data_IF_445144375102
#
_entry.id   IF_445144375102
#
_cell.length_a   1.000
_cell.length_b   1.000
_cell.length_c   1.000
_cell.angle_alpha   90.00
_cell.angle_beta   90.00
_cell.angle_gamma   90.00
#
_symmetry.space_group_name_H-M   'P 1'
#
loop_
_entity.id
_entity.type
_entity.pdbx_description
1 polymer ?
#
# COMPACT_ATOMS: atom_id res chain seq x y z
N UNK A 1 -14.80 53.16 -1.76
CA UNK A 1 -15.04 52.34 -1.07
C UNK A 1 -14.55 51.05 -0.96
N UNK A 2 -13.24 50.57 -0.71
CA UNK A 2 -12.67 49.12 -0.21
C UNK A 2 -13.26 48.73 1.06
N UNK A 3 -14.24 47.70 1.22
CA UNK A 3 -14.57 47.39 2.69
C UNK A 3 -13.10 46.94 3.58
N UNK A 4 -13.24 47.03 4.52
CA UNK A 4 -12.14 46.82 5.58
C UNK A 4 -11.80 45.38 6.18
N UNK A 5 -12.92 44.42 5.26
CA UNK A 5 -13.37 43.33 6.48
C UNK A 5 -12.48 42.22 5.50
N UNK A 6 -11.61 42.37 4.37
CA UNK A 6 -10.85 41.48 3.36
C UNK A 6 -9.57 42.07 3.31
N UNK A 7 -8.58 41.07 3.82
CA UNK A 7 -6.93 41.61 3.61
C UNK A 7 -6.88 41.25 1.77
N UNK A 8 -5.63 42.08 1.51
CA UNK A 8 -5.77 41.89 -0.09
C UNK A 8 -5.77 40.21 -0.72
N UNK A 9 -6.43 40.41 -1.82
CA UNK A 9 -6.71 39.24 -2.41
C UNK A 9 -5.50 38.32 -2.46
N UNK A 10 -4.16 38.38 -2.72
CA UNK A 10 -3.17 37.88 -2.28
C UNK A 10 -2.94 37.52 -1.59
N UNK A 11 -3.23 37.76 -0.47
CA UNK A 11 -3.09 36.89 0.91
C UNK A 11 -3.88 35.74 1.40
N UNK A 12 -5.45 36.00 0.76
CA UNK A 12 -6.58 35.07 0.84
C UNK A 12 -6.22 33.87 -0.33
N UNK A 13 -5.79 34.05 -1.39
CA UNK A 13 -5.24 33.06 -2.34
C UNK A 13 -4.13 32.30 -1.88
N UNK A 14 -3.34 32.72 -0.94
CA UNK A 14 -2.06 32.10 -0.52
C UNK A 14 -2.36 31.17 1.12
N UNK A 15 -3.35 32.21 2.01
CA UNK A 15 -3.59 31.22 2.85
C UNK A 15 -4.39 30.00 1.96
N UNK A 16 -5.55 30.18 1.53
CA UNK A 16 -6.56 29.12 0.84
C UNK A 16 -5.38 27.82 0.17
N UNK A 17 -4.23 28.66 -0.57
CA UNK A 17 -3.66 27.03 -0.98
C UNK A 17 -2.62 26.61 0.09
N UNK A 18 -2.59 27.28 1.40
CA UNK A 18 -1.72 26.68 2.61
C UNK A 18 -2.58 25.60 3.12
N UNK A 19 -3.64 26.47 3.43
CA UNK A 19 -4.96 25.36 4.37
C UNK A 19 -5.58 23.58 3.34
N UNK A 20 -5.48 24.01 1.77
CA UNK A 20 -5.80 23.22 0.93
C UNK A 20 -4.27 22.45 0.76
N UNK A 21 -3.10 22.69 0.92
CA UNK A 21 -2.42 21.90 1.01
C UNK A 21 -2.15 21.12 2.50
N UNK A 22 -2.59 21.47 3.77
CA UNK A 22 -2.70 20.98 5.11
C UNK A 22 -3.59 19.92 4.61
N UNK A 23 -5.25 20.09 4.52
CA UNK A 23 -5.97 19.02 4.31
C UNK A 23 -5.57 18.01 3.30
N UNK A 24 -4.90 18.11 1.95
CA UNK A 24 -4.56 16.98 1.36
C UNK A 24 -3.61 16.32 1.86
N UNK A 25 -2.63 17.15 2.66
CA UNK A 25 -1.97 16.16 3.70
C UNK A 25 -1.71 15.13 5.00
N UNK A 26 -2.48 15.70 5.26
CA UNK A 26 -3.58 15.01 6.28
C UNK A 26 -4.42 13.85 5.82
N UNK A 27 -5.40 14.31 4.86
CA UNK A 27 -5.88 12.98 4.23
C UNK A 27 -5.13 11.93 3.50
N UNK A 28 -3.65 12.15 3.42
CA UNK A 28 -2.71 10.77 2.63
C UNK A 28 -2.32 10.53 4.07
N UNK A 29 -2.00 11.01 5.24
CA UNK A 29 -1.80 10.65 6.23
C UNK A 29 -2.09 9.67 6.84
N UNK A 30 -4.02 9.92 6.92
CA UNK A 30 -4.99 8.78 7.28
C UNK A 30 -5.05 8.32 6.38
N UNK A 31 -5.05 8.20 5.22
CA UNK A 31 -4.99 6.70 4.08
C UNK A 31 -4.03 6.05 3.85
N UNK A 32 -2.39 6.64 4.40
CA UNK A 32 -1.53 5.51 4.77
C UNK A 32 -1.66 4.84 5.88
N UNK A 33 -2.19 5.60 7.17
CA UNK A 33 -2.22 5.00 8.52
C UNK A 33 -3.07 3.56 8.02
N UNK A 34 -4.41 3.85 7.31
CA UNK A 34 -5.22 2.78 7.22
C UNK A 34 -4.90 1.70 6.32
N UNK A 35 -4.14 2.18 5.07
CA UNK A 35 -3.22 1.20 4.39
C UNK A 35 -2.24 0.45 4.91
N UNK A 36 -1.33 0.87 6.05
CA UNK A 36 -0.24 -0.18 6.31
C UNK A 36 -1.37 -1.17 7.36
N UNK A 37 -2.42 -0.86 8.37
CA UNK A 37 -3.39 -1.50 8.95
C UNK A 37 -3.93 -2.66 8.21
N UNK A 38 -4.17 -2.33 7.22
CA UNK A 38 -5.47 -3.17 6.32
C UNK A 38 -4.06 -4.03 5.99
N UNK A 39 -2.80 -3.84 5.21
CA UNK A 39 -1.35 -4.82 4.84
C UNK A 39 -1.03 -5.56 5.75
N UNK A 40 -0.72 -4.77 6.82
CA UNK A 40 -0.42 -6.00 8.04
C UNK A 40 -1.49 -6.79 8.82
N UNK A 41 -3.14 -6.65 8.68
CA UNK A 41 -4.06 -7.70 8.34
C UNK A 41 -3.88 -8.94 7.36
N UNK A 42 -3.53 -8.18 6.45
CA UNK A 42 -3.16 -9.12 5.24
C UNK A 42 -2.06 -10.13 5.65
N UNK A 43 -0.96 -9.29 6.30
CA UNK A 43 -0.08 -10.31 6.20
C UNK A 43 -0.15 -11.73 7.56
N UNK A 44 -0.76 -10.87 8.73
CA UNK A 44 -1.28 -11.91 9.81
C UNK A 44 -2.06 -13.17 9.32
N UNK A 45 -3.48 -12.73 8.00
CA UNK A 45 -3.94 -13.96 8.05
C UNK A 45 -3.11 -14.76 7.45
N UNK A 46 -1.77 -14.68 6.21
CA UNK A 46 -1.16 -14.59 5.80
C UNK A 46 -0.34 -16.03 6.47
N UNK A 47 -0.01 -15.52 7.64
CA UNK A 47 1.07 -15.84 8.54
C UNK A 47 0.05 -17.32 9.06
N UNK A 48 -0.98 -16.98 9.73
CA UNK A 48 -2.04 -17.59 10.19
C UNK A 48 -2.05 -19.08 9.55
N UNK A 49 -2.52 -18.42 8.61
CA UNK A 49 -2.59 -20.19 6.94
C UNK A 49 -1.21 -20.35 7.17
N UNK A 50 -0.11 -20.36 6.42
CA UNK A 50 0.97 -20.64 6.70
C UNK A 50 1.31 -21.86 7.98
N UNK A 51 1.02 -20.82 9.30
CA UNK A 51 1.33 -22.12 10.41
C UNK A 51 0.26 -23.25 10.81
N UNK A 52 -0.92 -23.42 10.39
CA UNK A 52 -2.00 -23.94 10.28
C UNK A 52 -1.81 -25.08 9.32
N UNK A 53 -1.37 -25.16 8.48
CA UNK A 53 -0.80 -25.75 6.77
C UNK A 53 0.40 -26.14 7.55
N UNK A 54 1.14 -25.99 8.15
CA UNK A 54 2.56 -26.50 8.81
C UNK A 54 2.33 -27.33 10.08
N UNK A 55 1.59 -27.30 10.73
CA UNK A 55 1.03 -28.12 11.80
C UNK A 55 0.22 -29.07 11.95
N UNK A 56 -1.10 -28.51 10.87
CA UNK A 56 -2.00 -29.64 11.17
C UNK A 56 -2.40 -29.96 9.85
N UNK A 57 -1.52 -29.69 8.65
CA UNK A 57 -1.02 -30.54 7.24
C UNK A 57 -2.23 -29.99 6.59
N UNK A 58 -2.98 -28.77 6.60
CA UNK A 58 -4.16 -28.35 5.70
C UNK A 58 -3.79 -28.08 4.52
N UNK A 59 -4.30 -28.73 3.29
CA UNK A 59 -4.31 -28.72 2.10
C UNK A 59 -4.58 -27.42 1.56
N UNK A 60 -4.49 -27.41 0.57
CA UNK A 60 -5.39 -26.02 -0.01
C UNK A 60 -6.82 -25.92 -0.17
N UNK A 61 -7.76 -26.62 0.19
CA UNK A 61 -8.86 -26.11 0.47
C UNK A 61 -9.59 -25.80 1.62
N UNK A 62 -8.80 -25.52 2.58
CA UNK A 62 -8.93 -24.59 3.74
C UNK A 62 -8.92 -23.47 3.30
N UNK A 63 -7.81 -22.85 2.43
CA UNK A 63 -8.22 -20.93 1.71
C UNK A 63 -9.57 -21.18 0.94
N UNK A 64 -10.07 -22.31 0.66
CA UNK A 64 -11.44 -22.20 -0.53
C UNK A 64 -12.67 -21.84 0.93
N UNK A 65 -12.46 -22.62 2.07
CA UNK A 65 -13.32 -22.53 2.98
C UNK A 65 -13.28 -21.27 3.62
N UNK A 66 -12.15 -21.06 4.13
CA UNK A 66 -12.17 -19.65 4.71
C UNK A 66 -12.29 -18.62 4.28
N UNK A 67 -12.26 -18.36 2.25
CA UNK A 67 -12.56 -16.98 1.73
C UNK A 67 -14.18 -17.21 2.14
N UNK A 68 -14.73 -18.44 1.82
CA UNK A 68 -16.41 -18.37 1.92
C UNK A 68 -16.78 -17.49 2.81
N UNK A 69 -16.48 -18.24 4.53
CA UNK A 69 -16.67 -18.05 5.59
C UNK A 69 -16.59 -16.19 5.69
N UNK A 70 -15.18 -16.03 5.56
CA UNK A 70 -14.45 -14.34 5.64
C UNK A 70 -15.91 -13.31 4.95
N UNK A 71 -15.68 -13.71 3.45
CA UNK A 71 -16.48 -13.06 2.83
C UNK A 71 -18.58 -13.21 3.17
N UNK A 72 -19.23 -14.60 4.11
CA UNK A 72 -19.86 -14.16 4.15
C UNK A 72 -20.38 -13.31 5.53
N UNK A 73 -19.12 -13.19 6.75
CA UNK A 73 -18.94 -12.12 7.63
C UNK A 73 -19.01 -11.20 7.38
N UNK A 74 -17.92 -10.77 6.65
CA UNK A 74 -17.43 -9.62 6.24
C UNK A 74 -17.68 -9.25 4.40
N UNK A 75 -19.14 -9.14 4.35
CA UNK A 75 -19.65 -9.11 2.85
C UNK A 75 -18.80 -7.30 1.76
N UNK A 76 -19.13 -6.45 3.04
CA UNK A 76 -18.84 -4.90 2.32
C UNK A 76 -17.07 -5.46 2.59
N UNK A 77 -16.35 -5.61 3.03
CA UNK A 77 -14.85 -5.67 2.97
C UNK A 77 -14.65 -6.29 1.93
N UNK A 78 -14.01 -5.65 0.44
CA UNK A 78 -13.48 -6.44 -0.58
C UNK A 78 -11.78 -6.46 0.12
N UNK A 79 -11.62 -7.46 -0.35
CA UNK A 79 -10.44 -8.31 0.40
C UNK A 79 -10.23 -10.46 0.29
N UNK A 80 -11.41 -10.69 0.64
CA UNK A 80 -11.52 -12.07 1.48
C UNK A 80 -11.86 -13.14 -0.13
N UNK A 81 -11.36 -12.66 -1.00
CA UNK A 81 -11.40 -13.89 -2.23
C UNK A 81 -10.19 -14.56 -2.10
N UNK A 82 -10.38 -16.17 -2.61
CA UNK A 82 -9.87 -17.26 -2.87
C UNK A 82 -8.53 -16.53 -3.06
N UNK A 83 -8.35 -15.71 -4.01
CA UNK A 83 -7.12 -15.72 -4.80
C UNK A 83 -6.19 -14.57 -3.69
N UNK A 84 -7.58 -13.65 -2.88
CA UNK A 84 -6.74 -12.61 -2.35
C UNK A 84 -5.43 -13.72 -0.81
N UNK A 85 -6.92 -14.67 -0.91
CA UNK A 85 -5.91 -15.21 0.84
C UNK A 85 -5.02 -16.01 -0.15
N UNK A 86 -4.52 -16.47 -1.13
CA UNK A 86 -3.97 -17.14 -1.46
C UNK A 86 -2.15 -15.45 -1.55
N UNK A 87 -2.69 -14.82 -2.25
CA UNK A 87 -1.75 -13.40 -1.77
C UNK A 87 -1.75 -13.47 -0.77
N UNK A 88 -2.03 -12.61 0.10
CA UNK A 88 -2.14 -13.24 1.82
C UNK A 88 -1.32 -14.35 2.30
N UNK A 89 -1.16 -15.50 1.98
CA UNK A 89 -0.31 -16.46 2.30
C UNK A 89 1.15 -16.54 1.34
N UNK A 90 1.33 -16.20 0.42
CA UNK A 90 2.56 -15.87 -0.58
C UNK A 90 3.08 -14.83 0.11
N UNK A 91 2.48 -13.67 0.82
CA UNK A 91 2.93 -12.52 1.15
C UNK A 91 3.78 -12.26 2.48
N UNK A 92 3.11 -13.34 3.21
CA UNK A 92 3.93 -13.56 5.14
C UNK A 92 4.78 -14.71 4.15
N UNK A 93 4.73 -15.40 3.23
CA UNK A 93 5.83 -16.42 2.79
C UNK A 93 7.13 -15.93 2.18
N UNK A 94 6.67 -15.04 1.74
CA UNK A 94 7.88 -13.91 1.14
C UNK A 94 8.35 -12.56 2.28
N UNK A 95 7.89 -12.71 3.05
CA UNK A 95 8.49 -11.45 4.19
C UNK A 95 8.27 -12.14 5.46
N UNK A 96 8.47 -13.04 6.20
CA UNK A 96 8.66 -13.17 7.22
C UNK A 96 8.77 -12.90 8.25
N UNK A 97 9.29 -11.82 8.30
CA UNK A 97 9.65 -10.23 9.15
C UNK A 97 8.47 -9.41 9.54
N UNK A 98 7.62 -9.28 10.54
CA UNK A 98 6.63 -8.29 10.37
C UNK A 98 7.28 -6.81 10.67
N UNK A 99 8.23 -6.25 11.13
CA UNK A 99 8.79 -5.25 10.83
C UNK A 99 9.35 -5.07 9.77
N UNK A 100 9.00 -5.65 8.35
CA UNK A 100 9.16 -4.98 6.90
C UNK A 100 7.75 -4.86 6.54
N UNK A 101 7.03 -5.16 7.39
CA UNK A 101 5.31 -4.78 7.03
C UNK A 101 5.32 -3.37 7.23
N UNK A 102 5.50 -3.15 8.32
CA UNK A 102 5.11 -2.03 8.93
C UNK A 102 5.90 -1.18 8.39
N UNK A 103 7.27 -1.16 7.82
CA UNK A 103 8.13 0.10 7.77
C UNK A 103 8.22 -0.07 5.81
N UNK A 104 7.74 -1.18 5.12
CA UNK A 104 7.92 -1.00 4.17
C UNK A 104 6.64 -1.95 2.77
N UNK A 105 6.68 -2.88 3.10
CA UNK A 105 5.10 -3.21 2.70
C UNK A 105 3.86 -2.28 2.53
N UNK A 106 3.84 -2.13 4.08
CA UNK A 106 2.18 -1.20 4.33
C UNK A 106 2.47 0.77 4.07
N UNK A 107 3.59 0.72 3.19
CA UNK A 107 4.09 1.93 2.80
C UNK A 107 3.11 2.19 1.30
N UNK A 108 2.96 0.99 1.04
CA UNK A 108 2.20 0.79 -0.93
C UNK A 108 1.10 0.11 -0.71
N UNK A 109 0.25 0.68 -1.96
CA UNK A 109 -1.41 0.07 -1.39
C UNK A 109 -1.41 -1.79 -1.61
N UNK A 110 -2.21 -2.45 -1.13
CA UNK A 110 -2.11 -4.00 -1.65
C UNK A 110 -1.60 -4.63 -2.62
N UNK A 111 -2.51 -3.86 -3.74
CA UNK A 111 -2.30 -4.05 -5.27
C UNK A 111 -0.72 -4.05 -5.83
N UNK A 112 -0.06 -3.16 -5.35
CA UNK A 112 1.39 -2.50 -5.81
C UNK A 112 2.04 -4.51 -5.06
N UNK A 113 1.69 -4.50 -3.78
CA UNK A 113 2.05 -5.61 -3.15
C UNK A 113 2.32 -7.54 -4.12
N UNK A 114 0.72 -7.31 -3.90
CA UNK A 114 0.58 -8.49 -5.63
C UNK A 114 1.69 -8.35 -6.61
N UNK A 115 1.38 -7.40 -7.38
CA UNK A 115 2.18 -7.01 -8.50
C UNK A 115 3.63 -7.15 -8.28
N UNK A 116 4.49 -7.14 -7.48
CA UNK A 116 5.58 -7.22 -6.94
C UNK A 116 5.96 -8.49 -6.67
N UNK A 117 5.63 -9.41 -6.19
CA UNK A 117 5.14 -10.88 -5.73
C UNK A 117 5.12 -11.89 -6.88
N UNK A 118 4.17 -11.39 -8.46
CA UNK A 118 4.07 -11.97 -9.40
C UNK A 118 5.04 -11.67 -10.51
N UNK A 119 5.66 -10.55 -10.47
CA UNK A 119 6.87 -10.22 -11.46
C UNK A 119 7.97 -10.44 -10.80
N UNK A 120 8.28 -10.05 -9.76
CA UNK A 120 9.88 -9.71 -8.79
C UNK A 120 10.14 -11.14 -8.09
N UNK A 121 11.33 -12.26 -8.62
CA UNK A 121 11.40 -13.05 -7.19
C UNK A 121 12.28 -12.60 -6.49
N UNK A 122 13.62 -12.03 -7.15
CA UNK A 122 14.30 -11.56 -5.39
C UNK A 122 13.77 -10.53 -4.72
N UNK A 123 14.11 -10.71 -3.30
CA UNK A 123 13.41 -9.79 -2.43
C UNK A 123 13.92 -8.31 -2.69
N UNK A 124 15.18 -8.61 -2.93
CA UNK A 124 15.66 -7.33 -2.81
C UNK A 124 15.78 -6.45 -3.77
N UNK A 125 15.48 -6.60 -4.91
CA UNK A 125 14.57 -6.23 -6.47
C UNK A 125 13.53 -5.70 -5.67
N UNK A 126 12.62 -6.47 -5.22
CA UNK A 126 11.41 -6.19 -4.72
C UNK A 126 11.11 -4.86 -3.39
N UNK A 127 11.98 -5.15 -2.76
CA UNK A 127 12.56 -3.60 -1.76
C UNK A 127 12.90 -2.55 -2.46
N UNK A 128 13.58 -2.88 -3.43
CA UNK A 128 13.90 -1.63 -4.36
C UNK A 128 12.84 -0.99 -5.14
N UNK A 129 12.14 -1.63 -5.86
CA UNK A 129 10.52 -1.10 -6.05
C UNK A 129 9.92 -0.36 -5.08
N UNK A 130 9.61 -0.98 -4.18
CA UNK A 130 9.00 -0.54 -3.60
C UNK A 130 9.09 1.11 -3.20
N UNK A 131 10.70 1.07 -2.55
CA UNK A 131 11.28 2.28 -2.30
C UNK A 131 10.60 3.37 -3.59
N UNK A 132 11.14 3.03 -4.66
CA UNK A 132 10.92 3.97 -6.10
C UNK A 132 9.81 4.54 -6.03
N UNK A 133 8.72 3.29 -5.73
CA UNK A 133 7.23 3.52 -5.98
C UNK A 133 6.99 4.56 -4.90
N UNK A 134 7.81 4.84 -3.37
CA UNK A 134 6.98 5.47 -2.28
C UNK A 134 7.85 6.84 -2.97
N UNK A 135 9.03 7.05 -3.49
CA UNK A 135 9.94 8.23 -3.72
C UNK A 135 9.14 8.58 -5.06
N UNK A 136 8.86 8.48 -6.10
CA UNK A 136 8.67 8.53 -7.24
C UNK A 136 6.80 8.92 -6.86
N UNK A 137 6.43 7.56 -6.27
CA UNK A 137 5.01 8.13 -6.03
C UNK A 137 4.14 7.39 -7.25
N UNK A 138 4.73 6.59 -7.65
CA UNK A 138 3.89 5.89 -8.42
C UNK A 138 2.88 5.09 -8.51
N UNK A 139 1.75 5.28 -9.56
CA UNK A 139 0.85 4.71 -9.56
C UNK A 139 0.77 3.05 -9.45
N UNK A 140 -0.04 1.87 -10.11
CA UNK A 140 0.14 0.55 -10.07
C UNK A 140 0.82 0.58 -11.40
N UNK A 141 0.10 1.60 -12.35
CA UNK A 141 0.39 0.96 -13.64
C UNK A 141 1.67 1.35 -13.83
N UNK A 142 2.39 2.40 -13.37
CA UNK A 142 3.35 3.18 -13.54
C UNK A 142 4.65 2.20 -13.20
N UNK A 143 4.50 1.56 -11.64
CA UNK A 143 5.00 0.36 -11.43
C UNK A 143 5.26 -0.90 -11.93
N UNK A 144 4.03 -1.05 -12.72
CA UNK A 144 3.98 -2.45 -14.20
C UNK A 144 5.00 -1.84 -15.15
N UNK A 145 4.94 -0.52 -15.64
CA UNK A 145 5.95 -0.46 -16.40
C UNK A 145 7.01 0.02 -16.05
N UNK A 146 7.79 0.16 -15.19
CA UNK A 146 8.79 0.07 -14.70
C UNK A 146 9.49 -1.33 -14.32
N UNK A 147 8.76 -2.17 -14.15
CA UNK A 147 9.18 -3.49 -13.82
C UNK A 147 9.79 -3.79 -15.55
N UNK A 148 8.54 -3.37 -16.61
CA UNK A 148 8.63 -4.36 -18.07
C UNK A 148 9.81 -3.66 -18.57
N UNK A 149 10.11 -2.12 -18.26
CA UNK A 149 11.21 -1.24 -18.93
C UNK A 149 12.83 -2.43 -18.19
N UNK A 150 12.91 -2.87 -16.96
CA UNK A 150 13.49 -3.34 -16.62
C UNK A 150 14.47 -2.29 -15.73
N UNK A 151 13.84 -1.65 -14.79
CA UNK A 151 14.20 0.09 -14.43
C UNK A 151 15.68 -0.48 -13.36
N UNK A 152 15.45 -1.39 -12.82
CA UNK A 152 16.03 -1.90 -11.88
C UNK A 152 17.76 -2.16 -12.65
N UNK A 153 17.78 -3.02 -13.32
CA UNK A 153 19.36 -3.40 -14.33
C UNK A 153 19.48 -2.25 -14.81
N UNK A 154 18.59 -1.00 -15.22
CA UNK A 154 19.13 0.34 -15.35
C UNK A 154 19.74 0.57 -14.87
N UNK A 155 19.19 0.88 -13.62
CA UNK A 155 19.74 1.28 -12.31
C UNK A 155 21.23 1.75 -11.89
N UNK A 156 21.87 0.35 -11.95
CA UNK A 156 23.15 -0.05 -11.77
C UNK A 156 23.44 0.70 -10.13
N UNK A 157 23.80 -0.82 -9.35
CA UNK A 157 24.32 -0.32 -8.01
C UNK A 157 24.54 0.68 -7.47
N UNK A 158 23.17 1.42 -7.23
CA UNK A 158 22.99 2.69 -6.50
C UNK A 158 22.18 2.17 -4.70
N UNK A 159 23.08 2.46 -3.86
CA UNK A 159 22.78 1.81 -2.29
C UNK A 159 21.83 2.93 -2.37
N UNK A 160 20.61 2.50 -1.82
CA UNK A 160 19.25 3.19 -1.09
C UNK A 160 19.43 3.38 0.15
N UNK A 161 19.56 4.28 0.38
CA UNK A 161 20.11 5.06 2.32
C UNK A 161 18.33 4.87 2.29
N UNK A 162 17.81 4.37 3.48
CA UNK A 162 15.98 4.23 4.11
C UNK A 162 16.09 5.75 5.02
N UNK A 163 14.93 6.47 4.01
CA UNK A 163 14.35 7.31 4.86
C UNK A 163 12.99 7.34 4.76
N UNK A 164 12.13 7.32 5.97
CA UNK A 164 10.51 7.53 5.83
C UNK A 164 10.09 8.79 5.12
N UNK A 165 10.41 8.85 4.04
CA UNK A 165 9.10 9.97 3.29
C UNK A 165 8.02 10.22 2.82
N UNK A 166 7.08 10.86 3.44
CA UNK A 166 5.43 10.88 2.84
C UNK A 166 6.09 10.34 1.33
N UNK A 167 4.68 9.85 0.51
CA UNK A 167 4.35 10.15 -0.72
C UNK A 167 3.76 11.21 -1.22
N UNK A 168 4.31 12.36 -1.80
CA UNK A 168 4.44 13.51 -2.14
C UNK A 168 2.25 13.77 -1.86
N UNK A 169 1.70 15.13 -1.72
CA UNK A 169 0.42 14.67 -1.48
C UNK A 169 -0.72 14.34 -2.81
N UNK A 170 0.10 15.10 -3.69
CA UNK A 170 -0.41 15.07 -5.08
C UNK A 170 -0.22 13.73 -6.18
N UNK A 171 0.43 12.89 -5.95
CA UNK A 171 1.22 12.10 -6.52
C UNK A 171 0.30 10.45 -6.78
N UNK A 172 0.08 9.94 -7.76
CA UNK A 172 -0.51 9.17 -8.15
C UNK A 172 -0.40 8.18 -7.00
N UNK A 173 0.27 8.04 -6.42
CA UNK A 173 0.59 7.07 -5.47
C UNK A 173 -0.63 7.43 -4.02
N UNK A 174 -0.30 8.64 -3.55
CA UNK A 174 -1.25 8.93 -2.57
C UNK A 174 -2.99 9.04 -3.24
N UNK A 175 -3.27 9.23 -4.24
CA UNK A 175 -5.06 8.78 -4.75
C UNK A 175 -4.65 7.17 -4.21
N UNK A 176 -3.95 6.76 -5.18
CA UNK A 176 -4.27 5.21 -4.80
C UNK A 176 -4.29 4.89 -2.92
N UNK A 177 -3.71 5.37 -2.52
CA UNK A 177 -3.75 5.50 -0.72
C UNK A 177 -5.53 5.66 -0.58
N UNK A 178 -6.01 6.68 -1.14
CA UNK A 178 -6.91 7.56 -0.80
C UNK A 178 -8.18 6.25 -1.12
N UNK A 179 -7.82 5.88 -2.34
CA UNK A 179 -8.94 4.73 -2.44
C UNK A 179 -8.78 3.41 -1.71
N UNK A 180 -7.75 3.16 -1.08
CA UNK A 180 -7.84 1.85 -0.29
C UNK A 180 -8.69 2.51 1.14
N UNK A 181 -8.67 3.39 1.08
CA UNK A 181 -8.67 3.68 2.91
C UNK A 181 -10.44 4.03 3.00
N UNK A 182 -10.69 3.51 1.81
CA UNK A 182 -12.45 3.58 1.92
C UNK A 182 -13.04 2.33 2.15
N UNK A 183 -12.15 1.67 3.32
CA UNK A 183 -12.99 0.47 4.33
C UNK A 183 -14.26 0.93 4.39
N UNK A 184 -15.54 0.23 4.49
CA UNK A 184 -16.83 0.68 4.82
C UNK A 184 -16.31 0.78 6.92
N UNK A 185 -15.78 1.90 7.08
CA UNK A 185 -15.97 1.77 8.43
C UNK A 185 -18.11 2.09 8.45
N UNK A 186 -18.50 1.46 9.15
CA UNK A 186 -19.83 1.87 9.81
C UNK A 186 -19.80 2.27 11.32
#
# INVERSE_FOLDING_TARGET
MTDPLFPELSNYDAFLSTLKQRIRTAQVQAALAVNRELVLLYWQIGREILERQQQEGWGTKVIEHLAKDLKREFPEMKGFSRTNLLYMRAFAEAYPDESFVHQVGGQIPWRHNCVLLDRIKSPEQRVWYIQQTIENGWSRAILEMQIETRLYERYGNAVTNFSQTLPKPQSDLAQQLMVVSELPVR
#
